data_IF_599536756148
#
_entry.id   IF_599536756148
#
_cell.length_a   1.000
_cell.length_b   1.000
_cell.length_c   1.000
_cell.angle_alpha   90.00
_cell.angle_beta   90.00
_cell.angle_gamma   90.00
#
_symmetry.space_group_name_H-M   'P 1'
#
loop_
_entity.id
_entity.type
_entity.pdbx_description
1 polymer ?
#
# COMPACT_ATOMS: atom_id res chain seq x y z
N UNK A 1 29.46 -54.79 36.85
CA UNK A 1 28.72 -54.37 36.08
C UNK A 1 27.18 -53.91 37.23
N UNK A 2 26.94 -54.10 38.12
CA UNK A 2 25.95 -53.62 38.99
C UNK A 2 26.57 -52.32 39.37
N UNK A 3 26.96 -52.07 39.79
CA UNK A 3 27.88 -50.55 40.26
C UNK A 3 27.98 -49.59 39.13
N UNK A 4 28.33 -49.82 37.65
CA UNK A 4 28.38 -49.22 36.56
C UNK A 4 27.03 -48.78 36.19
N UNK A 5 26.15 -49.80 35.97
CA UNK A 5 24.34 -49.49 36.01
C UNK A 5 24.22 -48.12 36.89
N UNK A 6 24.22 -48.79 37.90
CA UNK A 6 23.82 -47.91 39.26
C UNK A 6 24.20 -46.29 38.68
N UNK A 7 25.41 -46.05 38.39
CA UNK A 7 26.25 -44.75 37.92
C UNK A 7 25.69 -44.60 36.89
N UNK A 8 25.59 -45.54 35.61
CA UNK A 8 24.89 -44.75 34.85
C UNK A 8 23.83 -43.95 34.46
N UNK A 9 22.52 -45.37 35.39
CA UNK A 9 21.17 -44.33 35.67
C UNK A 9 21.13 -43.38 36.48
N UNK A 10 21.90 -42.62 37.32
CA UNK A 10 21.93 -41.75 37.82
C UNK A 10 22.66 -40.21 37.34
N UNK A 11 23.55 -41.01 36.24
CA UNK A 11 24.13 -39.93 35.30
C UNK A 11 22.78 -39.50 34.29
N UNK A 12 21.78 -40.49 33.58
CA UNK A 12 21.23 -40.40 32.86
C UNK A 12 19.67 -39.29 33.45
N UNK A 13 19.35 -39.56 34.70
CA UNK A 13 18.48 -38.84 35.48
C UNK A 13 18.89 -37.52 35.58
N UNK A 14 20.39 -37.24 36.00
CA UNK A 14 20.75 -35.33 36.37
C UNK A 14 21.06 -35.44 34.95
N UNK A 15 21.32 -35.80 33.74
CA UNK A 15 21.35 -34.86 32.58
C UNK A 15 20.06 -34.54 31.67
N UNK A 16 18.92 -34.92 32.41
CA UNK A 16 17.63 -34.61 32.06
C UNK A 16 17.54 -33.40 32.23
N UNK A 17 16.86 -32.37 31.72
CA UNK A 17 17.01 -30.74 31.40
C UNK A 17 15.66 -30.43 31.65
N UNK A 18 14.75 -30.84 32.85
CA UNK A 18 13.37 -30.50 32.86
C UNK A 18 12.84 -29.19 32.89
N UNK A 19 13.78 -28.48 32.97
CA UNK A 19 13.91 -27.00 33.36
C UNK A 19 13.87 -26.45 32.02
N UNK A 20 14.40 -27.14 31.15
CA UNK A 20 14.43 -26.17 29.34
C UNK A 20 13.15 -26.64 28.76
N UNK A 21 12.59 -27.59 29.23
CA UNK A 21 11.12 -27.33 28.40
C UNK A 21 10.22 -26.54 28.55
N UNK A 22 10.46 -25.85 29.89
CA UNK A 22 9.44 -24.67 30.62
C UNK A 22 10.31 -23.13 29.83
N UNK A 23 11.73 -22.96 30.23
CA UNK A 23 12.15 -22.33 29.74
C UNK A 23 11.26 -20.99 28.26
N UNK A 24 11.45 -22.15 27.38
CA UNK A 24 10.91 -21.15 25.91
C UNK A 24 9.52 -20.61 25.96
N UNK A 25 8.77 -21.66 26.43
CA UNK A 25 7.20 -21.22 26.24
C UNK A 25 6.92 -20.16 27.46
N UNK A 26 7.55 -20.02 28.11
CA UNK A 26 7.41 -19.28 29.43
C UNK A 26 8.55 -17.80 29.39
N UNK A 27 8.91 -18.09 28.49
CA UNK A 27 9.77 -16.87 27.89
C UNK A 27 8.98 -15.80 26.95
N UNK A 28 8.55 -16.86 25.91
CA UNK A 28 7.49 -16.80 24.79
C UNK A 28 6.08 -15.75 25.46
N UNK A 29 5.75 -16.59 26.05
CA UNK A 29 4.14 -16.17 26.91
C UNK A 29 4.27 -14.76 27.47
N UNK A 30 5.34 -14.26 28.01
CA UNK A 30 5.54 -12.88 28.68
C UNK A 30 6.01 -12.31 27.81
N UNK A 31 7.30 -12.42 26.81
CA UNK A 31 7.34 -11.41 25.78
C UNK A 31 5.88 -10.83 25.06
N UNK A 32 5.40 -11.86 24.32
CA UNK A 32 3.91 -11.78 24.04
C UNK A 32 3.16 -11.00 24.60
N UNK A 33 2.86 -11.42 25.90
CA UNK A 33 2.12 -10.58 26.57
C UNK A 33 2.97 -9.02 27.02
N UNK A 34 3.85 -8.85 26.76
CA UNK A 34 4.46 -7.39 27.02
C UNK A 34 4.08 -6.72 25.54
N UNK A 35 4.23 -7.13 24.51
CA UNK A 35 4.11 -6.82 23.09
C UNK A 35 2.72 -6.49 23.05
N UNK A 36 2.20 -7.04 23.62
CA UNK A 36 0.54 -7.02 23.59
C UNK A 36 0.32 -5.87 24.33
N UNK A 37 0.41 -5.36 25.52
CA UNK A 37 0.25 -4.31 26.69
C UNK A 37 1.12 -2.89 26.10
N UNK A 38 2.17 -3.11 24.66
CA UNK A 38 2.71 -2.12 23.81
C UNK A 38 1.46 -2.22 22.44
N UNK A 39 0.99 -2.23 22.43
CA UNK A 39 0.23 -2.91 20.96
C UNK A 39 1.03 -3.45 19.97
N UNK A 40 1.87 -4.50 20.45
CA UNK A 40 2.85 -5.33 19.04
C UNK A 40 1.67 -6.70 19.18
N UNK A 41 1.33 -6.78 18.52
CA UNK A 41 0.83 -8.59 18.50
C UNK A 41 1.38 -9.39 18.00
N UNK A 42 2.03 -9.94 18.17
CA UNK A 42 2.70 -11.40 18.13
C UNK A 42 2.07 -12.71 18.35
N UNK A 43 1.80 -13.13 16.47
CA UNK A 43 1.45 -14.60 16.90
C UNK A 43 2.48 -15.74 16.83
N UNK A 44 2.48 -16.42 18.00
CA UNK A 44 3.45 -17.59 17.92
C UNK A 44 5.19 -17.02 18.34
N UNK A 45 5.53 -18.12 18.94
CA UNK A 45 6.98 -18.34 19.38
C UNK A 45 7.98 -17.59 18.18
N UNK A 46 7.92 -18.59 17.27
CA UNK A 46 8.39 -18.36 16.28
C UNK A 46 8.69 -17.25 15.05
N UNK A 47 7.58 -16.58 15.44
CA UNK A 47 7.84 -14.99 14.98
C UNK A 47 8.72 -14.04 15.90
N UNK A 48 8.44 -14.32 17.47
CA UNK A 48 9.26 -13.09 18.09
C UNK A 48 10.88 -13.98 17.49
N UNK A 49 11.25 -15.50 18.13
CA UNK A 49 12.19 -15.56 17.49
C UNK A 49 13.29 -15.18 16.12
N UNK A 50 12.62 -15.21 15.01
CA UNK A 50 12.64 -14.94 13.76
C UNK A 50 12.80 -13.32 13.55
N UNK A 51 11.81 -12.79 14.39
CA UNK A 51 12.25 -11.23 14.38
C UNK A 51 13.51 -10.30 14.42
N UNK A 52 14.25 -11.39 15.12
CA UNK A 52 15.48 -10.89 16.08
C UNK A 52 16.60 -10.96 14.97
N UNK A 53 16.40 -11.90 13.97
CA UNK A 53 17.32 -12.08 12.87
C UNK A 53 16.86 -11.69 11.98
N UNK A 54 15.78 -10.70 11.97
CA UNK A 54 15.44 -9.69 10.56
C UNK A 54 17.05 -8.59 10.32
N UNK A 55 17.17 -8.74 8.88
CA UNK A 55 18.33 -7.67 8.56
C UNK A 55 17.82 -6.79 7.53
N UNK A 56 16.56 -7.21 6.89
CA UNK A 56 15.70 -6.41 5.73
C UNK A 56 14.09 -5.97 6.11
N UNK A 57 13.94 -4.95 5.91
CA UNK A 57 12.35 -5.03 5.90
C UNK A 57 11.71 -4.15 4.55
N UNK A 58 11.07 -4.90 3.86
CA UNK A 58 9.84 -4.18 2.97
C UNK A 58 8.57 -3.69 3.35
N UNK A 59 8.78 -2.22 3.08
CA UNK A 59 7.52 -1.50 3.62
C UNK A 59 6.75 -1.77 2.15
N UNK A 60 5.08 -1.52 2.75
CA UNK A 60 4.20 -1.75 1.53
C UNK A 60 4.40 0.16 1.92
N UNK A 61 3.29 0.86 0.98
CA UNK A 61 3.24 2.67 0.79
C UNK A 61 2.12 2.42 1.82
N UNK A 62 0.81 2.12 0.85
CA UNK A 62 -0.61 2.13 1.51
C UNK A 62 -0.66 1.96 2.80
N UNK A 63 -1.23 2.97 3.82
CA UNK A 63 -1.70 2.33 5.05
C UNK A 63 -0.21 1.81 5.99
N UNK A 64 0.74 1.20 5.76
CA UNK A 64 1.86 1.08 6.56
C UNK A 64 2.90 2.35 6.52
N UNK A 65 3.62 2.89 5.85
CA UNK A 65 4.24 4.36 5.76
C UNK A 65 2.96 5.39 5.66
N UNK A 66 1.99 5.18 5.00
CA UNK A 66 1.15 6.89 5.02
C UNK A 66 -0.10 6.18 5.92
N UNK A 67 -1.39 7.35 6.31
CA UNK A 67 -2.35 6.62 6.73
C UNK A 67 -2.80 5.40 6.47
N UNK A 68 -3.37 5.58 5.03
CA UNK A 68 -3.97 4.75 3.93
C UNK A 68 -5.34 5.36 4.06
N UNK A 69 -5.41 6.51 4.35
CA UNK A 69 -6.87 7.35 4.13
C UNK A 69 -6.34 8.15 2.76
N UNK A 70 -6.41 7.92 1.65
CA UNK A 70 -6.27 8.98 0.53
C UNK A 70 -7.15 10.34 0.39
N UNK A 71 -6.93 11.17 0.12
CA UNK A 71 -7.83 12.33 -0.42
C UNK A 71 -7.52 13.22 -1.41
N UNK A 72 -8.44 13.53 -2.64
CA UNK A 72 -8.64 14.12 -3.19
C UNK A 72 -7.74 16.03 -3.34
N UNK A 73 -6.68 16.04 -3.50
CA UNK A 73 -5.87 17.72 -3.25
C UNK A 73 -6.34 18.46 -4.32
N UNK A 74 -6.15 18.02 -5.59
CA UNK A 74 -6.30 18.57 -6.49
C UNK A 74 -7.02 17.90 -7.50
N UNK A 75 -7.44 18.73 -8.91
CA UNK A 75 -8.20 18.57 -9.83
C UNK A 75 -8.41 19.40 -11.06
N UNK A 76 -7.57 18.94 -12.16
CA UNK A 76 -6.89 19.84 -13.06
C UNK A 76 -8.38 18.95 -14.69
N UNK A 77 -9.12 20.20 -15.14
CA UNK A 77 -9.85 19.93 -15.90
C UNK A 77 -9.16 20.38 -17.85
N UNK A 78 -9.50 19.85 -18.84
CA UNK A 78 -8.43 20.01 -20.04
C UNK A 78 -9.84 20.24 -20.84
N UNK A 79 -11.34 20.57 -20.50
CA UNK A 79 -11.84 20.90 -21.16
C UNK A 79 -12.91 21.50 -19.77
N UNK A 80 -13.81 22.75 -20.66
CA UNK A 80 -14.80 23.49 -19.95
C UNK A 80 -16.21 22.68 -19.69
N UNK A 81 -15.94 21.87 -18.82
CA UNK A 81 -17.05 20.89 -17.92
C UNK A 81 -17.04 21.44 -16.53
N UNK A 82 -18.44 21.52 -16.21
CA UNK A 82 -18.43 21.72 -14.75
C UNK A 82 -17.95 20.80 -13.68
N UNK A 83 -16.88 20.98 -12.86
CA UNK A 83 -16.17 20.02 -11.84
C UNK A 83 -17.19 18.98 -11.12
N UNK A 84 -18.75 19.74 -11.03
CA UNK A 84 -19.82 18.68 -10.44
C UNK A 84 -20.11 17.68 -11.34
N UNK A 85 -20.54 18.18 -12.45
CA UNK A 85 -20.70 17.31 -13.63
C UNK A 85 -19.61 16.01 -13.82
N UNK A 86 -18.25 16.20 -13.48
CA UNK A 86 -16.79 15.97 -14.26
C UNK A 86 -17.38 14.59 -12.62
N UNK A 87 -17.39 15.36 -11.59
CA UNK A 87 -17.28 14.14 -10.31
C UNK A 87 -18.60 13.18 -10.15
N UNK A 88 -19.56 13.55 -10.92
CA UNK A 88 -20.77 12.93 -11.22
C UNK A 88 -20.22 11.42 -12.03
N UNK A 89 -20.09 11.47 -13.16
CA UNK A 89 -19.23 10.28 -13.90
C UNK A 89 -17.88 9.65 -13.04
N UNK A 90 -17.19 10.35 -12.66
CA UNK A 90 -16.44 9.65 -12.21
C UNK A 90 -16.60 8.86 -10.83
N UNK A 91 -17.53 9.21 -10.10
CA UNK A 91 -18.18 8.70 -8.83
C UNK A 91 -18.92 7.51 -9.18
N UNK A 92 -19.69 7.87 -10.46
CA UNK A 92 -19.97 6.90 -10.80
C UNK A 92 -19.40 5.39 -11.45
N UNK A 93 -18.12 5.67 -12.15
CA UNK A 93 -17.66 4.71 -12.36
C UNK A 93 -16.70 4.05 -11.12
N UNK A 94 -16.27 4.95 -10.35
CA UNK A 94 -15.73 4.08 -9.13
C UNK A 94 -15.96 3.72 -7.97
N UNK A 95 -17.66 3.87 -8.14
CA UNK A 95 -18.98 3.49 -7.02
C UNK A 95 -18.92 1.91 -6.67
N UNK A 96 -18.33 0.86 -7.75
CA UNK A 96 -17.93 -0.86 -7.92
C UNK A 96 -16.69 -0.91 -7.35
N UNK A 97 -15.94 -0.05 -7.34
CA UNK A 97 -13.97 -0.03 -7.12
C UNK A 97 -14.48 -0.44 -5.45
N UNK A 98 -13.59 -1.54 -5.30
CA UNK A 98 -13.05 -1.72 -3.76
C UNK A 98 -11.91 -1.06 -3.22
N UNK A 99 -11.19 -0.22 -4.23
CA UNK A 99 -10.03 0.45 -3.77
C UNK A 99 -9.86 1.47 -3.15
N UNK A 100 -8.96 1.68 -2.47
CA UNK A 100 -8.93 2.74 -1.31
C UNK A 100 -9.20 4.28 -2.17
N UNK A 101 -8.21 4.37 -3.55
CA UNK A 101 -8.36 5.55 -4.38
C UNK A 101 -10.05 5.81 -4.68
N UNK A 102 -10.72 5.08 -5.08
CA UNK A 102 -11.63 5.12 -5.76
C UNK A 102 -12.60 5.75 -4.49
N UNK A 103 -12.75 4.79 -3.14
CA UNK A 103 -13.11 5.32 -2.23
C UNK A 103 -13.18 7.02 -1.78
N UNK A 104 -11.87 7.36 -2.28
CA UNK A 104 -11.52 8.95 -1.96
C UNK A 104 -12.34 9.68 -2.81
N UNK A 105 -12.24 9.37 -4.17
CA UNK A 105 -12.76 9.82 -5.59
C UNK A 105 -14.19 10.29 -4.89
N UNK A 106 -14.93 9.07 -4.68
CA UNK A 106 -16.32 9.01 -4.66
C UNK A 106 -16.75 9.63 -3.44
N UNK A 107 -16.25 9.96 -2.04
CA UNK A 107 -16.33 10.77 -0.52
C UNK A 107 -15.75 12.42 -1.16
N UNK A 108 -14.77 12.45 -1.97
CA UNK A 108 -14.41 14.00 -2.71
C UNK A 108 -16.12 14.47 -3.25
N UNK A 109 -16.32 13.58 -4.17
CA UNK A 109 -17.45 13.89 -5.21
C UNK A 109 -19.09 14.17 -4.32
N UNK A 110 -18.74 13.62 -3.13
CA UNK A 110 -20.14 13.84 -2.66
C UNK A 110 -20.24 14.81 -1.57
N UNK A 111 -18.83 15.54 -1.23
CA UNK A 111 -19.00 17.09 -1.02
C UNK A 111 -19.24 18.19 -1.92
N UNK A 112 -19.45 17.50 -3.18
CA UNK A 112 -19.97 18.83 -4.17
C UNK A 112 -21.46 18.56 -4.29
N UNK A 113 -22.37 17.72 -3.56
CA UNK A 113 -24.03 17.61 -3.12
C UNK A 113 -23.86 17.52 -1.98
N UNK A 114 -25.16 18.46 -1.56
CA UNK A 114 -25.93 18.77 -0.62
C UNK A 114 -26.43 18.05 0.41
N UNK A 115 -26.77 16.90 -0.74
CA UNK A 115 -27.53 15.93 -0.40
C UNK A 115 -26.92 14.40 0.34
N UNK A 116 -27.41 13.87 1.36
CA UNK A 116 -26.43 12.58 1.77
C UNK A 116 -26.94 11.62 0.71
N UNK A 117 -27.81 11.89 0.09
CA UNK A 117 -28.45 10.71 -0.88
C UNK A 117 -28.27 11.07 -2.06
N UNK A 118 -27.33 11.44 -3.05
CA UNK A 118 -27.10 11.74 -4.38
C UNK A 118 -26.71 10.37 -5.04
N UNK A 119 -27.91 10.00 -5.81
CA UNK A 119 -28.06 8.66 -6.65
C UNK A 119 -27.00 8.98 -8.24
N UNK A 120 -25.52 8.47 -7.89
CA UNK A 120 -25.30 8.30 -8.83
C UNK A 120 -25.63 7.96 -10.13
N UNK A 121 -25.35 8.33 -11.22
CA UNK A 121 -25.61 7.28 -12.69
C UNK A 121 -25.37 6.18 -12.53
N UNK A 122 -26.28 5.20 -13.54
CA UNK A 122 -25.99 3.71 -13.28
C UNK A 122 -24.58 3.72 -14.18
N UNK A 123 -23.81 2.76 -13.70
CA UNK A 123 -22.65 2.14 -14.49
C UNK A 123 -23.05 0.84 -15.03
N UNK A 124 -22.40 0.52 -16.53
CA UNK A 124 -22.77 -0.31 -17.13
C UNK A 124 -21.57 -0.92 -17.68
N UNK A 125 -21.71 -2.55 -17.91
CA UNK A 125 -19.92 -2.73 -18.65
C UNK A 125 -18.80 -2.27 -17.68
N UNK A 126 -19.10 -2.74 -16.11
CA UNK A 126 -17.73 -2.17 -15.68
C UNK A 126 -16.85 -3.27 -15.45
N UNK A 127 -15.34 -2.88 -15.99
CA UNK A 127 -14.69 -3.39 -15.92
C UNK A 127 -13.15 -3.37 -14.69
N UNK A 128 -12.97 -3.63 -13.71
CA UNK A 128 -11.82 -3.21 -13.11
C UNK A 128 -10.44 -3.81 -13.46
N UNK A 129 -9.47 -3.55 -13.93
CA UNK A 129 -8.03 -3.96 -14.60
C UNK A 129 -7.14 -3.70 -13.28
N UNK A 130 -6.52 -4.86 -12.42
CA UNK A 130 -5.69 -4.27 -11.80
C UNK A 130 -4.24 -3.74 -12.10
N UNK A 131 -3.89 -3.09 -10.74
CA UNK A 131 -2.71 -1.99 -11.08
C UNK A 131 -3.14 -0.67 -12.20
N UNK A 132 -3.75 -0.82 -13.04
CA UNK A 132 -4.32 -0.11 -14.30
C UNK A 132 -5.22 1.23 -13.76
N UNK A 133 -6.62 0.52 -13.40
CA UNK A 133 -7.77 1.05 -13.10
C UNK A 133 -8.78 0.96 -13.45
N UNK A 134 -9.84 1.64 -13.90
CA UNK A 134 -11.52 0.73 -13.83
C UNK A 134 -12.07 1.65 -15.33
N UNK A 135 -13.19 1.00 -15.86
CA UNK A 135 -13.98 1.65 -17.09
C UNK A 135 -15.39 0.97 -16.94
N UNK A 136 -16.19 2.34 -17.24
CA UNK A 136 -17.06 1.60 -16.94
C UNK A 136 -17.98 3.03 -18.38
N UNK A 137 -19.66 2.27 -18.77
CA UNK A 137 -19.83 2.84 -19.46
C UNK A 137 -21.28 3.67 -18.85
N UNK A 138 -21.64 4.80 -18.53
CA UNK A 138 -22.62 5.11 -17.67
C UNK A 138 -22.92 6.71 -18.26
N UNK A 139 -24.85 5.90 -18.92
CA UNK A 139 -25.02 6.41 -19.47
C UNK A 139 -25.08 6.60 -21.20
N UNK A 140 -24.72 6.83 -21.81
CA UNK A 140 -24.10 6.69 -23.39
C UNK A 140 -22.47 7.57 -23.51
N UNK A 141 -21.46 7.50 -22.20
CA UNK A 141 -20.44 8.12 -22.92
C UNK A 141 -19.67 6.96 -21.60
N UNK A 142 -18.35 6.63 -22.59
CA UNK A 142 -17.38 5.81 -21.72
C UNK A 142 -16.29 6.34 -20.78
N UNK A 143 -16.70 5.68 -19.62
CA UNK A 143 -15.80 6.60 -18.41
C UNK A 143 -14.45 6.00 -18.50
N UNK A 144 -13.24 6.30 -17.91
CA UNK A 144 -12.09 5.24 -18.21
C UNK A 144 -11.17 6.11 -17.05
N UNK A 145 -10.82 5.76 -15.97
CA UNK A 145 -10.13 6.17 -14.43
C UNK A 145 -9.07 5.45 -13.96
N UNK A 146 -7.67 5.54 -14.40
CA UNK A 146 -7.02 4.94 -14.17
C UNK A 146 -5.69 6.16 -14.70
N UNK A 147 -4.27 5.07 -14.55
CA UNK A 147 -3.05 5.55 -14.43
C UNK A 147 -2.89 5.82 -16.00
N UNK A 148 -1.50 6.51 -16.68
CA UNK A 148 -0.94 6.40 -17.93
C UNK A 148 -0.33 5.25 -18.88
N UNK A 149 -0.56 3.88 -18.21
CA UNK A 149 -0.25 2.74 -18.69
C UNK A 149 -1.84 2.11 -19.16
N UNK A 150 -2.52 2.65 -18.78
CA UNK A 150 -4.13 1.89 -18.89
C UNK A 150 -4.86 2.75 -20.00
N UNK A 151 -4.29 4.28 -20.14
CA UNK A 151 -4.73 5.18 -21.79
C UNK A 151 -3.58 4.58 -22.67
N UNK A 152 -2.79 4.78 -22.45
CA UNK A 152 -1.95 4.27 -23.47
C UNK A 152 -2.34 3.00 -24.33
N UNK A 153 -2.37 1.81 -23.42
CA UNK A 153 -3.07 0.34 -23.34
C UNK A 153 -4.33 0.50 -24.45
N UNK A 154 -5.09 1.40 -23.82
CA UNK A 154 -6.71 1.47 -24.56
C UNK A 154 -6.46 2.43 -26.26
N UNK A 155 -5.05 2.76 -26.36
CA UNK A 155 -5.39 3.85 -27.13
C UNK A 155 -5.41 5.13 -27.37
N UNK A 156 -5.61 5.88 -25.56
CA UNK A 156 -5.85 7.08 -25.53
C UNK A 156 -4.78 7.80 -25.59
N UNK A 157 -4.59 9.07 -26.14
CA UNK A 157 -3.64 10.13 -26.31
C UNK A 157 -3.73 10.58 -25.23
N UNK A 158 -2.32 10.67 -24.09
CA UNK A 158 -2.12 11.58 -23.54
C UNK A 158 -1.31 13.02 -24.01
N UNK A 159 -2.10 13.93 -23.71
CA UNK A 159 -1.21 15.38 -24.25
C UNK A 159 -0.05 15.63 -23.42
N UNK A 160 0.53 16.15 -23.92
CA UNK A 160 1.75 16.86 -23.02
C UNK A 160 1.67 17.63 -21.91
N UNK A 161 0.36 18.40 -21.97
CA UNK A 161 0.30 19.27 -20.93
C UNK A 161 -0.34 18.07 -19.80
N UNK A 162 -0.89 17.14 -19.99
CA UNK A 162 -1.19 16.26 -19.19
C UNK A 162 -0.30 15.90 -18.42
N UNK A 163 0.85 15.49 -19.31
CA UNK A 163 1.56 14.36 -18.73
C UNK A 163 2.86 15.44 -17.92
N UNK A 164 2.83 17.08 -18.24
CA UNK A 164 3.51 18.04 -17.40
C UNK A 164 2.65 17.88 -15.84
N UNK A 165 1.69 18.14 -15.73
CA UNK A 165 0.55 18.03 -14.70
C UNK A 165 0.98 17.13 -13.83
N UNK A 166 0.80 15.61 -14.49
CA UNK A 166 1.00 14.59 -13.64
C UNK A 166 2.44 14.41 -12.95
N UNK A 167 3.26 15.19 -13.77
CA UNK A 167 5.05 14.89 -13.32
C UNK A 167 5.12 16.40 -12.10
N UNK A 168 4.43 16.96 -12.08
CA UNK A 168 4.28 18.24 -11.29
C UNK A 168 3.38 17.75 -9.50
N UNK A 169 2.65 16.82 -9.94
CA UNK A 169 1.88 16.41 -9.08
C UNK A 169 2.76 15.38 -8.04
N UNK A 170 2.99 14.56 -8.56
CA UNK A 170 3.98 13.10 -8.36
C UNK A 170 5.51 13.66 -7.80
N UNK A 171 6.13 14.90 -8.23
CA UNK A 171 7.18 15.91 -7.53
C UNK A 171 6.51 16.02 -6.02
N UNK A 172 5.33 16.48 -5.66
CA UNK A 172 4.66 16.87 -4.34
C UNK A 172 4.26 15.32 -3.23
N UNK A 173 4.88 14.34 -4.32
CA UNK A 173 4.28 12.93 -3.65
C UNK A 173 2.59 12.64 -3.51
N UNK A 174 2.34 13.46 -4.73
CA UNK A 174 0.56 13.32 -5.17
C UNK A 174 0.40 11.44 -6.34
N UNK A 175 -0.22 10.85 -6.00
CA UNK A 175 -0.95 9.81 -7.11
C UNK A 175 -1.70 10.93 -8.26
N UNK A 176 -0.94 11.06 -9.21
CA UNK A 176 -2.35 11.10 -10.40
C UNK A 176 -3.00 10.15 -11.12
N UNK A 177 -4.36 10.57 -11.11
CA UNK A 177 -5.34 9.91 -11.93
C UNK A 177 -5.75 10.39 -13.34
N UNK A 178 -5.73 10.14 -14.14
CA UNK A 178 -6.40 10.42 -15.31
C UNK A 178 -7.43 10.18 -15.79
N UNK A 179 -8.47 10.65 -16.21
CA UNK A 179 -9.86 10.54 -16.13
C UNK A 179 -9.82 11.34 -17.79
N UNK A 180 -10.55 9.71 -18.82
CA UNK A 180 -10.98 10.08 -20.08
C UNK A 180 -12.01 9.77 -20.35
N UNK A 181 -13.01 10.50 -21.33
CA UNK A 181 -14.45 10.27 -21.64
C UNK A 181 -14.18 9.96 -22.81
N UNK A 182 -15.38 8.96 -23.59
CA UNK A 182 -15.08 9.06 -25.15
C UNK A 182 -14.00 9.00 -25.91
N UNK A 183 -12.75 8.31 -25.44
CA UNK A 183 -11.44 8.17 -25.73
C UNK A 183 -10.58 9.31 -25.75
N UNK A 184 -11.32 10.80 -24.99
CA UNK A 184 -10.20 11.39 -24.57
C UNK A 184 -10.29 12.11 -23.29
N UNK A 185 -8.79 12.15 -22.74
CA UNK A 185 -8.49 13.16 -21.79
C UNK A 185 -9.22 14.21 -21.34
N UNK A 186 -10.72 14.09 -20.24
CA UNK A 186 -11.13 15.05 -19.55
C UNK A 186 -10.32 15.93 -18.29
N UNK A 187 -10.01 14.96 -17.66
CA UNK A 187 -9.32 15.93 -16.21
C UNK A 187 -8.03 14.94 -15.57
N UNK A 188 -7.21 15.33 -15.09
CA UNK A 188 -6.60 14.52 -13.85
C UNK A 188 -7.08 15.13 -12.53
N UNK A 189 -7.23 13.77 -12.11
CA UNK A 189 -7.24 14.34 -10.24
C UNK A 189 -5.96 13.70 -9.50
N UNK A 190 -5.54 14.72 -8.67
CA UNK A 190 -4.27 14.14 -7.97
C UNK A 190 -5.45 14.32 -6.61
N UNK A 191 -4.32 12.80 -5.86
CA UNK A 191 -4.74 12.33 -4.63
C UNK A 191 -3.59 12.17 -4.15
N UNK A 192 -3.43 12.54 -2.82
CA UNK A 192 -2.54 12.36 -1.24
C UNK A 192 -3.01 11.45 -0.35
N UNK A 193 -1.96 10.47 -0.64
CA UNK A 193 -2.12 9.65 1.16
C UNK A 193 -0.94 10.13 1.82
N UNK A 194 -1.44 10.77 2.65
CA UNK A 194 -0.33 11.72 3.92
C UNK A 194 0.73 10.81 4.71
N UNK A 195 1.47 10.76 4.33
CA UNK A 195 2.76 9.89 5.32
C UNK A 195 2.18 10.06 6.88
N UNK A 196 2.71 9.07 7.54
CA UNK A 196 2.48 9.12 9.17
C UNK A 196 3.53 10.23 9.50
N UNK A 197 3.12 10.47 10.68
CA UNK A 197 4.21 11.60 11.42
C UNK A 197 5.76 10.68 11.61
N UNK A 198 5.59 10.23 12.26
CA UNK A 198 6.73 8.87 12.44
C UNK A 198 7.35 8.51 11.57
N UNK A 199 6.96 8.32 10.73
CA UNK A 199 7.65 6.87 9.22
C UNK A 199 8.92 7.76 9.41
N UNK A 200 9.42 8.59 9.38
CA UNK A 200 10.42 9.05 9.16
C UNK A 200 11.78 8.83 10.12
N UNK A 201 11.08 9.06 11.25
CA UNK A 201 11.75 8.29 12.48
C UNK A 201 11.86 7.04 12.78
N UNK A 202 10.92 5.83 12.59
CA UNK A 202 10.75 4.43 12.83
C UNK A 202 11.85 4.13 11.52
N UNK A 203 12.19 4.80 10.42
CA UNK A 203 12.86 4.64 9.22
C UNK A 203 14.27 4.71 9.46
N UNK A 204 14.54 5.75 10.60
CA UNK A 204 16.00 6.53 11.06
C UNK A 204 16.13 5.26 12.14
N UNK A 205 15.38 4.98 12.60
CA UNK A 205 15.47 3.85 13.91
C UNK A 205 16.28 2.69 13.45
N UNK A 206 15.21 1.98 12.50
CA UNK A 206 15.51 0.78 11.88
C UNK A 206 17.18 0.56 11.16
N UNK A 207 17.15 1.92 10.45
CA UNK A 207 19.04 1.84 10.45
C UNK A 207 19.87 2.34 11.19
N UNK A 208 19.29 2.60 12.06
CA UNK A 208 20.36 2.88 13.28
C UNK A 208 20.74 1.20 13.57
N UNK A 209 19.89 0.62 13.72
CA UNK A 209 20.20 -0.68 13.60
C UNK A 209 20.69 -2.01 12.73
N UNK A 210 21.18 -1.32 11.80
CA UNK A 210 21.39 -1.78 10.60
C UNK A 210 20.58 -2.46 9.47
N UNK A 211 19.54 -2.61 10.18
CA UNK A 211 18.37 -2.87 9.31
C UNK A 211 18.28 -2.40 7.80
N UNK A 212 18.19 -3.09 6.60
CA UNK A 212 18.17 -2.35 5.10
C UNK A 212 16.49 -2.07 4.94
N UNK A 213 15.90 -0.86 4.62
CA UNK A 213 15.09 -0.59 4.20
C UNK A 213 14.47 -0.40 2.85
N UNK A 214 13.65 -0.69 2.38
CA UNK A 214 13.14 -1.34 0.77
C UNK A 214 11.61 -1.15 0.83
N UNK A 215 10.95 -0.31 -0.01
CA UNK A 215 10.30 0.53 -0.28
C UNK A 215 9.65 -0.09 -1.70
N UNK A 216 8.23 -0.72 -1.31
CA UNK A 216 7.40 -1.24 -2.59
C UNK A 216 5.87 -1.05 -3.06
N UNK A 217 5.49 -0.23 -4.03
CA UNK A 217 4.60 -0.03 -4.40
C UNK A 217 3.82 0.01 -5.41
N UNK A 218 2.76 -0.33 -5.55
CA UNK A 218 2.13 0.41 -7.26
C UNK A 218 1.61 1.53 -7.89
N UNK A 219 1.93 2.48 -6.71
CA UNK A 219 2.56 3.77 -7.47
C UNK A 219 3.32 4.07 -8.60
N UNK A 220 2.99 5.12 -9.11
CA UNK A 220 3.91 5.68 -10.07
C UNK A 220 5.56 5.75 -9.41
N UNK A 221 6.65 5.70 -10.39
CA UNK A 221 7.92 6.19 -10.02
C UNK A 221 8.08 7.45 -8.99
N UNK A 222 7.79 8.86 -9.98
CA UNK A 222 7.45 9.83 -9.42
C UNK A 222 7.20 10.43 -7.70
N UNK A 223 6.21 9.58 -7.32
CA UNK A 223 5.14 9.70 -5.94
C UNK A 223 6.07 8.65 -4.87
N UNK A 224 6.47 7.50 -5.51
CA UNK A 224 7.28 6.45 -5.09
C UNK A 224 8.64 6.97 -4.22
N UNK A 225 9.45 7.65 -5.21
CA UNK A 225 10.70 8.75 -5.05
C UNK A 225 10.31 9.70 -3.93
N UNK A 226 9.43 10.58 -4.02
CA UNK A 226 9.03 11.95 -3.19
C UNK A 226 8.95 11.56 -1.99
N UNK A 227 7.98 10.22 -1.92
CA UNK A 227 7.57 9.52 -0.42
C UNK A 227 8.78 8.81 -0.05
N UNK A 228 10.04 7.96 -0.67
CA UNK A 228 11.35 7.64 -0.29
C UNK A 228 11.94 8.49 0.12
N UNK A 229 11.98 9.73 -0.54
CA UNK A 229 13.38 10.70 -0.11
C UNK A 229 12.72 11.77 1.30
N UNK A 230 11.04 11.59 1.47
CA UNK A 230 10.89 12.57 2.74
C UNK A 230 10.57 11.42 3.83
N UNK A 231 10.66 9.89 3.75
CA UNK A 231 10.45 8.90 4.74
C UNK A 231 12.32 8.20 5.03
N UNK A 232 13.23 8.86 4.09
CA UNK A 232 14.47 8.37 4.05
C UNK A 232 14.57 6.69 3.80
N UNK A 233 13.94 6.62 2.32
CA UNK A 233 14.07 4.85 2.37
C UNK A 233 15.06 5.42 0.71
N UNK A 234 15.99 4.70 0.55
CA UNK A 234 16.57 5.32 -1.02
C UNK A 234 16.78 3.50 -1.77
N UNK A 235 16.26 2.14 -1.67
CA UNK A 235 15.92 1.51 -2.29
C UNK A 235 13.99 1.28 -2.43
N UNK A 236 14.29 1.94 -3.58
CA UNK A 236 12.50 1.96 -3.71
C UNK A 236 12.08 0.66 -5.57
N UNK A 237 10.67 0.02 -5.12
CA UNK A 237 10.32 -0.68 -6.01
C UNK A 237 8.74 -0.09 -6.16
N UNK A 238 8.65 0.84 -7.41
CA UNK A 238 7.32 1.66 -7.75
C UNK A 238 6.90 0.63 -9.25
N UNK A 239 5.48 1.11 -9.52
CA UNK A 239 4.89 0.25 -10.30
C UNK A 239 4.46 -1.37 -10.59
N UNK A 240 4.54 -1.95 -8.88
CA UNK A 240 4.64 -3.07 -8.70
C UNK A 240 3.22 -4.08 -8.78
N UNK A 241 3.29 -4.75 -9.66
CA UNK A 241 1.89 -5.46 -9.55
C UNK A 241 2.33 -6.43 -8.29
N UNK A 242 0.41 -6.84 -7.92
CA UNK A 242 0.62 -7.75 -6.45
C UNK A 242 1.69 -9.08 -6.97
N UNK A 243 1.61 -10.17 -7.96
CA UNK A 243 2.72 -10.54 -8.11
C UNK A 243 4.28 -10.47 -8.09
N UNK A 244 4.65 -9.28 -8.40
CA UNK A 244 6.16 -8.59 -8.65
C UNK A 244 6.38 -8.58 -7.30
N UNK A 245 5.27 -8.12 -5.86
CA UNK A 245 5.79 -7.77 -4.96
C UNK A 245 6.29 -9.36 -4.18
N UNK A 246 5.49 -10.22 -4.84
CA UNK A 246 6.33 -11.71 -4.13
C UNK A 246 6.62 -12.16 -4.09
N UNK A 247 7.28 -12.09 -5.62
CA UNK A 247 8.48 -12.29 -6.66
C UNK A 247 9.80 -11.75 -5.67
N UNK A 248 9.65 -10.51 -5.45
CA UNK A 248 10.95 -9.64 -5.47
C UNK A 248 10.99 -10.02 -3.41
N UNK A 249 9.84 -10.34 -2.62
CA UNK A 249 10.39 -11.07 -0.93
C UNK A 249 10.94 -12.34 -1.52
N UNK A 250 10.94 -12.96 -2.53
CA UNK A 250 11.25 -13.86 -2.75
C UNK A 250 12.85 -14.32 -3.02
N UNK A 251 13.15 -13.05 -3.76
CA UNK A 251 14.29 -12.85 -3.91
C UNK A 251 15.33 -12.61 -3.34
N UNK A 252 14.62 -11.82 -2.23
CA UNK A 252 15.44 -10.56 -0.95
C UNK A 252 15.88 -11.91 -0.14
N UNK A 253 14.83 -13.05 -0.02
CA UNK A 253 15.24 -13.85 1.26
C UNK A 253 15.98 -15.29 0.93
N UNK A 254 16.64 -15.32 -0.93
CA UNK A 254 17.60 -16.01 -0.93
C UNK A 254 18.95 -15.16 -0.97
N UNK A 255 19.37 -14.19 -0.69
CA UNK A 255 20.34 -13.48 -0.74
C UNK A 255 20.92 -13.64 0.61
#
# INVERSE_FOLDING_TARGET
FQLALQFGISVMVIACPCALGLATPTAVMVATGVGASQGVLIKGGQALESAQKVDCIVFDKTGTLTIGKPIVVNTRLFKNMVLREFYDYVAAAEVNSEHPLAKAIVEHAKNFHSEETHIWPEARDFISVTGHGVKAKISDKSVIVGNKSFMLSLDIDVPVEASEILMEEEEKAHTGIIVAMDQEIVGIISVSDPIKPNAHEVISYLKSMKVECIMVTGDNWGTAKAIGKEVGIENIIAEAKPEQKAEKVKELQVS
#
